data_IF_387420226642
#
_entry.id   IF_387420226642
#
_cell.length_a   1.000
_cell.length_b   1.000
_cell.length_c   1.000
_cell.angle_alpha   90.00
_cell.angle_beta   90.00
_cell.angle_gamma   90.00
#
_symmetry.space_group_name_H-M   'P 1'
#
loop_
_entity.id
_entity.type
_entity.pdbx_description
1 polymer ?
#
# COMPACT_ATOMS: atom_id res chain seq x y z
N UNK A 1 27.06 -27.79 -27.22
CA UNK A 1 26.18 -27.27 -25.57
C UNK A 1 25.42 -26.48 -26.51
N UNK A 2 24.27 -26.53 -26.39
CA UNK A 2 23.22 -25.94 -27.56
C UNK A 2 23.04 -24.47 -26.97
N UNK A 3 22.45 -23.50 -27.71
CA UNK A 3 21.88 -22.05 -27.28
C UNK A 3 21.12 -22.33 -25.50
N UNK A 4 20.28 -23.61 -25.61
CA UNK A 4 19.48 -23.59 -24.89
C UNK A 4 20.54 -23.57 -23.47
N UNK A 5 21.33 -24.40 -23.47
CA UNK A 5 21.88 -24.81 -22.44
C UNK A 5 22.70 -23.08 -21.97
N UNK A 6 23.09 -22.29 -22.84
CA UNK A 6 24.14 -21.26 -22.53
C UNK A 6 22.91 -20.09 -22.22
N UNK A 7 21.92 -20.10 -22.16
CA UNK A 7 20.32 -19.18 -21.80
C UNK A 7 19.93 -19.76 -20.66
N UNK A 8 20.02 -20.65 -20.13
CA UNK A 8 19.68 -21.82 -18.83
C UNK A 8 20.26 -21.03 -17.76
N UNK A 9 21.68 -21.73 -18.54
CA UNK A 9 22.96 -21.37 -17.24
C UNK A 9 23.25 -19.50 -17.18
N UNK A 10 22.72 -18.61 -18.07
CA UNK A 10 22.70 -16.80 -17.72
C UNK A 10 21.67 -16.97 -17.23
N UNK A 11 20.64 -17.70 -17.36
CA UNK A 11 19.03 -17.57 -16.34
C UNK A 11 19.35 -17.62 -14.88
N UNK A 12 20.09 -18.67 -14.79
CA UNK A 12 19.86 -19.38 -13.30
C UNK A 12 21.28 -18.15 -12.53
N UNK A 13 22.10 -17.86 -13.48
CA UNK A 13 23.44 -16.45 -12.97
C UNK A 13 22.71 -15.42 -12.35
N UNK A 14 21.73 -15.03 -13.61
CA UNK A 14 21.06 -13.69 -13.01
C UNK A 14 20.06 -13.79 -11.99
N UNK A 15 19.54 -15.30 -11.92
CA UNK A 15 18.49 -15.39 -10.72
C UNK A 15 19.40 -15.25 -9.30
N UNK A 16 20.85 -15.79 -9.32
CA UNK A 16 21.61 -15.61 -8.06
C UNK A 16 22.03 -14.18 -7.93
N UNK A 17 22.26 -13.71 -9.06
CA UNK A 17 22.61 -12.11 -8.66
C UNK A 17 21.31 -11.14 -8.60
N UNK A 18 19.92 -11.27 -8.66
CA UNK A 18 18.58 -10.82 -8.15
C UNK A 18 18.79 -11.03 -6.67
N UNK A 19 18.88 -12.51 -6.48
CA UNK A 19 18.65 -12.54 -4.74
C UNK A 19 20.04 -12.08 -3.77
N UNK A 20 20.65 -11.98 -4.71
CA UNK A 20 21.79 -11.30 -3.67
C UNK A 20 21.83 -9.75 -3.68
N UNK A 21 21.01 -9.03 -5.17
CA UNK A 21 20.54 -7.79 -4.86
C UNK A 21 19.56 -7.66 -4.02
N UNK A 22 18.41 -8.57 -3.66
CA UNK A 22 17.67 -8.60 -3.10
C UNK A 22 17.71 -8.33 -1.22
N UNK A 23 18.90 -9.28 -1.25
CA UNK A 23 19.46 -9.38 -0.01
C UNK A 23 20.37 -8.09 0.16
N UNK A 24 20.57 -7.57 -0.29
CA UNK A 24 21.62 -6.28 -0.47
C UNK A 24 20.38 -5.24 0.15
N UNK A 25 19.60 -5.12 -0.83
CA UNK A 25 18.51 -4.01 -0.82
C UNK A 25 17.73 -4.51 0.35
N UNK A 26 17.30 -5.42 0.67
CA UNK A 26 16.37 -5.66 2.43
C UNK A 26 16.87 -5.28 3.47
N UNK A 27 18.64 -6.25 3.38
CA UNK A 27 19.06 -5.76 4.47
C UNK A 27 19.97 -4.14 5.05
N UNK A 28 20.26 -3.79 4.17
CA UNK A 28 21.04 -2.16 4.20
C UNK A 28 20.16 -1.25 4.02
N UNK A 29 18.94 -1.23 3.32
CA UNK A 29 17.83 -0.61 3.60
C UNK A 29 17.17 -0.46 4.78
N UNK A 30 16.73 -1.26 5.45
CA UNK A 30 15.95 -1.70 6.78
C UNK A 30 17.09 -0.95 7.79
N UNK A 31 18.44 -1.57 7.64
CA UNK A 31 19.65 -0.98 8.51
C UNK A 31 19.56 0.30 8.52
N UNK A 32 19.92 0.84 7.20
CA UNK A 32 19.74 2.41 7.24
C UNK A 32 18.42 2.94 7.88
N UNK A 33 16.98 2.76 7.83
CA UNK A 33 15.89 3.02 8.81
C UNK A 33 16.03 3.33 10.15
N UNK A 34 16.98 2.45 10.86
CA UNK A 34 16.86 1.99 11.89
C UNK A 34 18.48 2.85 12.60
N UNK A 35 19.10 3.45 11.91
CA UNK A 35 20.16 4.18 12.40
C UNK A 35 19.28 6.20 12.24
N UNK A 36 18.82 5.87 10.80
CA UNK A 36 18.12 7.21 11.04
C UNK A 36 16.90 7.63 12.33
N UNK A 37 16.23 6.00 12.31
CA UNK A 37 15.11 5.66 13.60
C UNK A 37 15.88 6.44 15.19
N UNK A 38 17.02 5.71 14.84
CA UNK A 38 17.61 5.77 16.33
C UNK A 38 18.07 7.56 16.42
N UNK A 39 18.96 7.82 15.44
CA UNK A 39 19.08 9.06 15.75
C UNK A 39 18.24 10.19 15.85
N UNK A 40 17.24 10.55 15.27
CA UNK A 40 16.05 11.30 15.23
C UNK A 40 14.72 10.86 17.11
N UNK A 41 15.11 9.50 17.63
CA UNK A 41 14.66 9.48 18.65
C UNK A 41 15.39 10.51 19.84
N UNK A 42 16.76 10.27 19.56
CA UNK A 42 17.69 10.64 20.37
C UNK A 42 17.85 12.26 20.12
N UNK A 43 17.56 13.05 18.69
CA UNK A 43 17.58 14.23 18.64
C UNK A 43 16.09 14.43 18.97
N UNK A 44 14.76 13.90 19.02
CA UNK A 44 13.34 14.16 19.69
C UNK A 44 13.59 13.87 21.30
N UNK A 45 14.26 13.32 22.09
CA UNK A 45 13.97 13.13 23.10
C UNK A 45 15.24 13.91 23.79
N UNK A 46 16.39 14.56 23.17
CA UNK A 46 16.97 15.47 23.98
C UNK A 46 16.46 16.86 23.91
N UNK A 47 15.50 17.03 22.66
CA UNK A 47 14.45 18.22 22.59
C UNK A 47 13.49 18.40 23.57
N UNK A 48 12.85 17.20 23.99
CA UNK A 48 12.03 17.13 25.13
C UNK A 48 13.07 17.16 26.36
N UNK A 49 13.86 17.16 26.91
CA UNK A 49 14.19 17.27 28.11
C UNK A 49 14.47 18.60 28.23
N UNK A 50 14.56 19.58 27.08
CA UNK A 50 15.04 20.98 27.35
C UNK A 50 13.45 21.94 27.37
N UNK A 51 11.93 20.92 27.11
CA UNK A 51 10.94 21.73 27.19
C UNK A 51 10.65 22.07 28.70
N UNK A 52 9.78 23.31 28.80
CA UNK A 52 9.24 23.52 29.97
C UNK A 52 8.37 23.11 30.59
N UNK A 53 8.06 23.30 31.87
CA UNK A 53 7.02 21.84 32.63
C UNK A 53 5.33 22.54 32.33
N UNK A 54 5.04 24.01 31.94
CA UNK A 54 3.70 24.20 31.67
C UNK A 54 3.73 23.30 30.16
N UNK A 55 4.49 22.79 29.19
CA UNK A 55 4.65 21.97 28.21
C UNK A 55 3.84 20.58 28.15
N UNK A 56 4.54 19.69 29.50
CA UNK A 56 4.29 18.54 29.94
C UNK A 56 2.73 18.92 30.97
N UNK A 57 2.38 20.07 31.69
CA UNK A 57 1.01 20.32 31.61
C UNK A 57 0.07 20.14 30.47
N UNK A 58 0.12 20.75 29.95
CA UNK A 58 -0.96 21.06 28.48
C UNK A 58 -0.65 19.74 27.79
N UNK A 59 0.10 18.92 28.13
CA UNK A 59 -0.06 17.68 26.76
C UNK A 59 0.16 16.03 27.50
N UNK A 60 -0.58 15.40 26.80
CA UNK A 60 -0.76 13.72 27.55
C UNK A 60 0.54 13.09 26.98
N UNK A 61 1.31 12.98 28.41
CA UNK A 61 2.55 12.34 28.30
C UNK A 61 2.66 10.99 27.03
N UNK A 62 1.34 10.17 27.55
CA UNK A 62 1.31 9.02 26.62
C UNK A 62 1.31 9.64 24.59
N UNK A 63 1.12 10.36 24.54
CA UNK A 63 1.01 10.95 23.04
C UNK A 63 2.22 11.43 22.71
N UNK A 64 3.36 12.05 23.44
CA UNK A 64 4.23 12.29 23.10
C UNK A 64 5.06 11.10 23.08
N UNK A 65 5.01 10.07 24.05
CA UNK A 65 5.44 8.92 23.82
C UNK A 65 5.24 8.21 22.69
N UNK A 66 3.55 8.15 21.95
CA UNK A 66 3.77 7.66 20.78
C UNK A 66 4.51 8.32 19.51
N UNK A 67 4.63 9.49 19.57
CA UNK A 67 5.45 10.22 18.91
C UNK A 67 6.86 9.50 18.99
N UNK A 68 7.27 9.41 19.88
CA UNK A 68 9.02 9.20 19.88
C UNK A 68 9.54 7.82 19.63
N UNK A 69 8.02 7.11 19.54
CA UNK A 69 8.01 5.23 19.63
C UNK A 69 7.75 5.30 18.13
N UNK A 70 5.80 5.10 17.61
CA UNK A 70 5.96 4.84 16.96
C UNK A 70 5.45 5.40 15.62
N UNK A 71 5.34 7.04 15.18
CA UNK A 71 4.94 7.61 14.58
C UNK A 71 6.87 7.96 13.73
N UNK A 72 7.91 8.37 14.69
CA UNK A 72 9.18 7.65 14.10
C UNK A 72 9.80 6.42 13.28
N UNK A 73 8.71 5.40 13.92
CA UNK A 73 9.16 4.46 13.04
C UNK A 73 8.17 3.97 11.32
N UNK A 74 7.04 5.01 11.43
CA UNK A 74 6.37 5.16 10.48
C UNK A 74 7.12 6.26 9.11
N UNK A 75 8.09 7.18 10.20
CA UNK A 75 8.76 8.24 9.02
C UNK A 75 9.62 7.51 8.91
N UNK A 76 10.02 6.18 9.30
CA UNK A 76 11.72 5.98 8.74
C UNK A 76 11.24 4.73 7.76
N UNK A 77 10.43 3.97 7.74
CA UNK A 77 9.72 3.34 6.91
C UNK A 77 9.77 3.87 5.98
N UNK A 78 9.00 4.95 5.65
CA UNK A 78 8.90 5.73 4.78
C UNK A 78 9.44 6.66 3.50
N UNK A 79 10.57 6.93 4.57
CA UNK A 79 11.64 7.68 3.89
C UNK A 79 12.82 6.62 3.25
N UNK A 80 12.72 5.40 3.45
CA UNK A 80 13.71 4.71 2.99
C UNK A 80 12.67 3.95 1.36
N UNK A 81 11.29 2.79 2.34
CA UNK A 81 10.75 2.32 1.21
C UNK A 81 9.70 3.27 -0.24
N UNK A 82 10.12 4.55 0.01
CA UNK A 82 9.28 5.26 -0.69
C UNK A 82 9.98 5.76 -1.97
N UNK A 83 11.59 6.23 -1.71
CA UNK A 83 12.00 6.37 -3.29
C UNK A 83 12.67 4.69 -4.05
N UNK A 84 12.50 3.64 -3.18
CA UNK A 84 13.32 2.96 -3.06
C UNK A 84 11.76 1.93 -4.24
N UNK A 85 10.46 2.23 -3.74
CA UNK A 85 9.52 1.50 -4.39
C UNK A 85 9.18 2.48 -6.20
N UNK A 86 9.53 4.05 -5.64
CA UNK A 86 9.06 4.54 -7.06
C UNK A 86 10.09 4.56 -8.15
N UNK A 87 11.13 3.97 -7.32
CA UNK A 87 12.81 3.92 -8.47
C UNK A 87 12.64 2.96 -9.48
N UNK A 88 12.20 1.88 -8.72
CA UNK A 88 11.92 0.37 -9.11
C UNK A 88 10.76 0.05 -9.96
N UNK A 89 9.64 0.81 -9.83
CA UNK A 89 8.67 0.97 -10.59
C UNK A 89 8.90 1.62 -11.43
N UNK A 90 9.13 2.96 -11.53
CA UNK A 90 9.48 3.70 -12.84
C UNK A 90 10.57 2.91 -13.85
N UNK A 91 12.26 2.59 -13.34
CA UNK A 91 12.42 1.77 -13.67
C UNK A 91 11.94 0.14 -14.93
N UNK A 92 10.91 -0.39 -13.91
CA UNK A 92 10.44 -1.60 -14.49
C UNK A 92 9.53 -0.72 -15.41
N UNK A 93 8.65 0.04 -15.31
CA UNK A 93 7.52 0.59 -16.25
C UNK A 93 8.24 1.16 -17.92
N UNK A 94 9.36 1.49 -17.93
CA UNK A 94 10.44 2.16 -18.58
C UNK A 94 11.05 1.30 -19.46
N UNK A 95 11.80 0.33 -18.92
CA UNK A 95 12.21 -1.17 -19.26
C UNK A 95 11.52 -2.17 -20.07
N UNK A 96 10.30 -2.17 -19.71
CA UNK A 96 9.01 -2.67 -20.05
C UNK A 96 8.62 -1.98 -21.41
N UNK A 97 8.43 -1.06 -20.90
CA UNK A 97 7.93 -0.11 -22.72
C UNK A 97 9.13 -0.20 -23.55
N UNK A 98 10.37 0.25 -23.21
CA UNK A 98 11.16 0.09 -24.25
C UNK A 98 11.38 -1.48 -24.97
N UNK A 99 11.10 -2.68 -23.98
CA UNK A 99 11.44 -3.70 -24.65
C UNK A 99 10.50 -4.31 -25.53
N UNK A 100 9.30 -4.04 -25.44
CA UNK A 100 7.65 -4.46 -25.77
C UNK A 100 7.91 -3.38 -27.24
N UNK A 101 8.43 -2.14 -27.06
CA UNK A 101 8.14 -1.75 -28.37
C UNK A 101 9.67 -1.69 -29.58
N UNK A 102 10.35 -2.73 -28.99
CA UNK A 102 11.42 -3.10 -30.01
C UNK A 102 10.96 -4.33 -30.70
N UNK A 103 9.67 -5.10 -29.93
CA UNK A 103 8.55 -6.24 -31.00
C UNK A 103 7.78 -5.36 -31.69
N UNK A 104 7.30 -4.39 -31.61
CA UNK A 104 5.54 -4.03 -32.02
C UNK A 104 5.16 -2.80 -31.48
N UNK A 105 5.62 -1.50 -31.90
CA UNK A 105 4.83 -0.49 -30.86
C UNK A 105 3.74 -0.55 -30.75
N UNK A 106 2.88 -0.43 -31.64
CA UNK A 106 1.53 -0.42 -31.87
C UNK A 106 0.92 -1.28 -30.88
N UNK A 107 1.25 -2.39 -30.90
CA UNK A 107 0.82 -3.47 -29.98
C UNK A 107 1.06 -2.93 -27.95
N UNK A 108 1.89 -2.19 -28.16
CA UNK A 108 2.79 -1.73 -27.41
C UNK A 108 2.12 -0.20 -26.54
N UNK A 109 2.35 0.69 -27.66
CA UNK A 109 1.19 1.53 -27.24
C UNK A 109 -0.17 1.32 -26.53
N UNK A 110 -0.84 0.09 -27.24
CA UNK A 110 -2.60 -0.17 -27.40
C UNK A 110 -2.29 -0.61 -25.47
N UNK A 111 -1.54 -1.59 -24.98
CA UNK A 111 -1.38 -2.15 -24.02
C UNK A 111 -1.15 -0.76 -22.68
N UNK A 112 -0.30 0.11 -22.99
CA UNK A 112 0.43 0.94 -21.81
C UNK A 112 -0.56 1.87 -21.92
N UNK A 113 -1.38 2.20 -22.98
CA UNK A 113 -2.76 3.22 -23.29
C UNK A 113 -3.89 2.62 -21.77
N UNK A 114 -3.90 1.58 -21.65
CA UNK A 114 -4.79 1.07 -20.45
C UNK A 114 -4.44 1.73 -18.81
N UNK A 115 -2.96 1.87 -18.84
CA UNK A 115 -2.60 2.01 -17.57
C UNK A 115 -3.02 3.19 -17.14
N UNK A 116 -3.09 4.38 -17.66
CA UNK A 116 -3.27 5.68 -17.05
C UNK A 116 -4.73 5.46 -16.84
N UNK A 117 -5.51 5.25 -17.49
CA UNK A 117 -6.95 4.78 -17.09
C UNK A 117 -6.69 3.96 -16.48
N UNK A 118 -6.29 2.92 -16.01
CA UNK A 118 -6.66 1.60 -14.92
C UNK A 118 -5.92 3.13 -13.08
N UNK A 119 -4.56 3.85 -13.36
CA UNK A 119 -4.05 4.45 -12.03
C UNK A 119 -5.13 5.59 -11.56
N UNK A 120 -6.02 6.18 -12.97
CA UNK A 120 -6.93 7.54 -12.58
C UNK A 120 -8.40 6.78 -11.85
N UNK A 121 -9.09 5.32 -11.93
CA UNK A 121 -9.88 5.09 -11.12
C UNK A 121 -8.88 4.11 -10.19
N UNK A 122 -8.18 3.78 -10.19
CA UNK A 122 -7.78 3.13 -8.75
C UNK A 122 -7.34 4.26 -7.90
N UNK A 123 -6.47 5.09 -8.40
CA UNK A 123 -6.93 6.49 -7.37
C UNK A 123 -8.06 6.87 -6.74
N UNK A 124 -8.89 7.02 -7.59
CA UNK A 124 -10.14 8.04 -6.89
C UNK A 124 -10.74 6.91 -6.57
N UNK A 125 -11.14 5.50 -6.70
CA UNK A 125 -11.87 4.44 -5.86
C UNK A 125 -10.76 4.33 -4.27
N UNK A 126 -9.91 4.17 -4.57
CA UNK A 126 -8.78 4.60 -3.23
C UNK A 126 -8.80 5.48 -2.39
N UNK A 127 -9.08 6.89 -3.18
CA UNK A 127 -9.68 7.87 -2.04
C UNK A 127 -10.69 7.90 -1.26
N UNK A 128 -11.92 7.24 -1.77
CA UNK A 128 -12.94 7.02 -1.58
C UNK A 128 -12.88 5.77 -0.46
N UNK A 129 -12.60 4.92 -0.32
CA UNK A 129 -11.78 3.64 0.59
C UNK A 129 -11.11 4.30 1.74
N UNK A 130 -9.70 4.95 1.63
CA UNK A 130 -9.23 6.12 2.73
C UNK A 130 -10.12 6.48 3.56
N UNK A 131 -10.79 7.35 2.75
CA UNK A 131 -12.16 8.44 3.42
C UNK A 131 -12.78 7.57 4.57
N UNK A 132 -13.68 6.46 4.09
CA UNK A 132 -14.39 5.69 5.09
C UNK A 132 -13.73 4.97 6.04
N UNK A 133 -12.03 4.90 5.41
CA UNK A 133 -11.29 4.29 6.67
C UNK A 133 -11.21 5.18 7.63
N UNK A 134 -10.81 6.37 7.80
CA UNK A 134 -10.66 7.39 8.54
C UNK A 134 -12.14 7.53 9.15
N UNK A 135 -12.88 7.88 8.59
CA UNK A 135 -14.12 7.79 9.80
C UNK A 135 -14.38 6.81 10.72
N UNK A 136 -14.02 5.52 9.61
CA UNK A 136 -14.24 4.30 10.81
C UNK A 136 -13.33 4.43 12.17
N UNK A 137 -12.37 4.81 11.89
CA UNK A 137 -11.22 5.35 12.80
C UNK A 137 -11.34 5.84 14.03
N UNK A 138 -12.42 7.18 13.46
CA UNK A 138 -12.74 8.23 14.48
C UNK A 138 -14.07 7.40 15.20
N UNK A 139 -14.78 6.72 14.35
CA UNK A 139 -15.61 6.52 15.28
C UNK A 139 -15.61 4.55 16.23
N UNK A 140 -14.80 4.30 15.95
CA UNK A 140 -13.78 3.46 17.06
C UNK A 140 -13.44 3.83 18.34
N UNK A 141 -12.70 5.23 18.13
CA UNK A 141 -12.11 6.23 18.65
C UNK A 141 -13.31 6.81 19.63
N UNK A 142 -14.05 7.19 19.31
CA UNK A 142 -15.37 7.61 20.38
C UNK A 142 -16.23 6.36 21.34
N UNK A 143 -16.36 5.03 20.47
CA UNK A 143 -16.65 4.60 20.86
C UNK A 143 -15.77 3.86 22.40
N UNK A 144 -14.04 3.49 21.85
CA UNK A 144 -13.65 3.42 22.83
C UNK A 144 -13.79 4.13 24.07
N UNK A 145 -13.69 5.53 24.10
CA UNK A 145 -14.01 6.89 24.83
C UNK A 145 -15.08 6.48 26.26
N UNK A 146 -16.07 6.05 24.99
CA UNK A 146 -17.45 5.64 25.99
C UNK A 146 -17.47 4.55 26.62
N UNK A 147 -16.90 3.66 26.16
CA UNK A 147 -16.86 2.29 27.24
C UNK A 147 -15.59 2.65 28.43
N UNK A 148 -14.62 2.95 27.96
CA UNK A 148 -13.77 3.86 29.16
C UNK A 148 -14.31 4.87 30.27
N UNK A 149 -15.03 5.30 29.86
CA UNK A 149 -16.05 6.42 31.12
C UNK A 149 -16.52 5.45 31.71
N UNK A 150 -17.87 4.62 31.17
CA UNK A 150 -18.39 3.86 31.91
C UNK A 150 -17.77 3.01 32.29
N UNK A 151 -16.36 1.93 32.19
CA UNK A 151 -15.84 1.26 33.35
C UNK A 151 -15.16 2.10 34.17
N UNK A 152 -14.83 3.02 34.24
CA UNK A 152 -14.19 3.99 34.81
C UNK A 152 -15.70 4.51 36.26
N UNK A 153 -16.31 4.42 35.18
CA UNK A 153 -17.64 5.19 36.28
C UNK A 153 -18.97 3.96 36.40
N UNK A 154 -17.73 3.00 36.65
CA UNK A 154 -18.88 1.78 37.35
C UNK A 154 -19.44 1.73 38.65
N UNK A 155 -18.65 2.39 39.73
CA UNK A 155 -19.34 2.33 40.73
C UNK A 155 -20.73 3.29 40.80
N UNK A 156 -20.53 4.57 39.80
CA UNK A 156 -21.90 4.98 40.02
C UNK A 156 -22.57 4.83 39.15
N UNK A 157 -22.70 4.18 38.21
CA UNK A 157 -23.61 3.33 37.17
C UNK A 157 -24.41 2.24 38.16
N UNK A 158 -23.49 1.61 38.97
CA UNK A 158 -24.00 0.14 40.09
C UNK A 158 -25.00 1.33 41.22
N UNK A 159 -24.63 2.42 41.58
CA UNK A 159 -24.66 3.15 42.63
C UNK A 159 -26.82 3.32 42.45
N UNK A 160 -26.36 3.76 41.34
CA UNK A 160 -27.74 4.59 40.35
C UNK A 160 -28.50 3.71 39.88
N UNK A 161 -28.31 1.77 40.01
CA UNK A 161 -29.10 1.49 38.52
C UNK A 161 -29.13 1.45 37.43
N UNK A 162 -28.21 2.01 36.98
CA UNK A 162 -28.06 2.77 35.69
C UNK A 162 -27.24 2.00 34.28
N UNK A 163 -27.42 0.69 34.56
CA UNK A 163 -26.96 -0.33 33.66
C UNK A 163 -27.68 -0.44 32.27
N UNK A 164 -29.04 -0.18 32.83
CA UNK A 164 -29.84 0.20 31.00
C UNK A 164 -29.43 0.93 30.70
N UNK A 165 -29.26 2.40 31.02
CA UNK A 165 -28.77 3.40 30.14
C UNK A 165 -27.42 3.47 29.54
N UNK A 166 -26.91 3.13 30.38
CA UNK A 166 -25.47 2.72 29.48
C UNK A 166 -25.51 2.08 28.67
N UNK A 167 -25.89 0.74 28.91
CA UNK A 167 -26.17 -0.44 27.56
C UNK A 167 -27.00 0.34 26.71
N UNK A 168 -27.92 1.18 26.25
CA UNK A 168 -28.56 1.75 25.63
C UNK A 168 -27.64 2.93 24.65
N UNK A 169 -26.97 3.38 25.58
CA UNK A 169 -26.11 4.49 25.10
C UNK A 169 -24.95 4.03 24.42
N UNK A 170 -24.13 2.71 24.69
CA UNK A 170 -23.77 2.24 23.89
C UNK A 170 -23.89 1.17 22.67
N UNK A 171 -24.90 0.84 22.69
CA UNK A 171 -25.66 0.65 21.40
C UNK A 171 -25.95 1.67 20.47
N UNK A 172 -26.29 2.57 20.55
CA UNK A 172 -25.93 3.36 19.75
C UNK A 172 -24.82 3.76 18.87
N UNK A 173 -23.84 3.86 19.99
CA UNK A 173 -22.37 4.13 19.30
C UNK A 173 -22.15 2.82 18.44
N UNK A 174 -22.39 1.93 18.93
CA UNK A 174 -22.10 0.29 18.18
C UNK A 174 -22.85 0.22 17.01
N UNK A 175 -24.25 0.79 16.94
CA UNK A 175 -24.62 0.86 15.12
C UNK A 175 -24.26 1.81 14.67
N UNK A 176 -24.05 2.97 15.28
CA UNK A 176 -23.39 3.99 14.16
C UNK A 176 -22.09 3.43 13.69
N UNK A 177 -21.17 2.68 14.81
CA UNK A 177 -20.03 2.10 13.91
C UNK A 177 -20.09 0.80 12.84
N UNK A 178 -21.57 0.12 13.27
CA UNK A 178 -21.00 -0.95 12.47
C UNK A 178 -21.40 -0.42 11.02
N UNK A 179 -22.58 0.62 10.71
CA UNK A 179 -22.80 1.21 9.69
C UNK A 179 -21.77 1.74 9.06
N UNK A 180 -20.41 2.72 9.50
CA UNK A 180 -19.89 3.01 9.31
C UNK A 180 -18.67 2.03 8.62
N UNK A 181 -18.34 1.00 9.26
CA UNK A 181 -17.92 0.06 8.80
C UNK A 181 -18.93 -1.48 7.97
N UNK A 182 -19.94 -1.34 7.38
CA UNK A 182 -20.12 -1.65 6.27
C UNK A 182 -20.05 -0.89 5.27
N UNK A 183 -20.38 0.54 4.82
CA UNK A 183 -19.53 1.82 4.13
C UNK A 183 -18.16 1.09 3.62
N UNK A 184 -17.22 1.29 4.44
CA UNK A 184 -16.28 0.54 4.85
C UNK A 184 -15.94 -0.40 3.52
N UNK A 185 -16.61 -1.56 4.30
CA UNK A 185 -16.28 -2.53 2.89
C UNK A 185 -17.00 -2.52 1.90
N UNK A 186 -17.87 -1.82 2.18
CA UNK A 186 -18.10 -1.60 -0.06
C UNK A 186 -17.85 -0.97 -0.66
N UNK A 187 -16.89 0.31 -0.04
CA UNK A 187 -15.74 1.11 -0.61
C UNK A 187 -14.50 -0.08 -0.92
N UNK A 188 -14.01 -0.85 -0.27
CA UNK A 188 -13.08 -1.30 -0.10
C UNK A 188 -13.11 -2.68 -1.45
N UNK A 189 -14.37 -3.20 -1.30
CA UNK A 189 -14.68 -4.12 -2.21
C UNK A 189 -14.70 -3.52 -3.68
N UNK A 190 -15.74 -2.43 -3.49
CA UNK A 190 -15.46 -1.55 -5.30
C UNK A 190 -14.11 -1.43 -5.79
N UNK A 191 -13.48 -0.71 -5.03
CA UNK A 191 -11.80 -0.70 -4.92
C UNK A 191 -11.09 -2.04 -5.50
N UNK A 192 -11.06 -3.01 -4.87
CA UNK A 192 -10.34 -4.40 -5.15
C UNK A 192 -11.15 -5.11 -6.86
N UNK A 193 -12.54 -5.15 -6.68
CA UNK A 193 -12.97 -5.50 -7.75
C UNK A 193 -12.93 -4.04 -9.03
N UNK A 194 -12.91 -3.35 -8.74
CA UNK A 194 -12.16 -2.38 -10.05
C UNK A 194 -10.89 -2.76 -10.41
N UNK A 195 -9.78 -3.11 -9.34
CA UNK A 195 -8.68 -3.24 -9.95
C UNK A 195 -8.58 -4.77 -10.40
N UNK A 196 -9.09 -5.69 -10.00
CA UNK A 196 -8.98 -7.26 -10.63
C UNK A 196 -9.87 -7.15 -12.35
N UNK A 197 -10.74 -6.13 -12.27
CA UNK A 197 -11.16 -6.27 -13.87
C UNK A 197 -10.59 -5.13 -14.82
N UNK A 198 -9.52 -4.52 -14.41
CA UNK A 198 -8.26 -3.83 -14.54
C UNK A 198 -7.34 -4.71 -15.23
N UNK A 199 -7.07 -5.76 -14.36
CA UNK A 199 -5.85 -6.88 -14.20
C UNK A 199 -6.07 -7.88 -16.03
N UNK A 200 -7.83 -8.06 -15.48
CA UNK A 200 -8.18 -8.87 -16.33
C UNK A 200 -8.80 -8.11 -17.99
N UNK A 201 -9.02 -6.80 -18.07
CA UNK A 201 -9.23 -6.29 -18.90
C UNK A 201 -7.57 -5.98 -19.31
N UNK A 202 -6.04 -5.73 -19.20
CA UNK A 202 -5.13 -6.03 -19.86
C UNK A 202 -4.32 -6.87 -20.12
N UNK A 203 -4.92 -8.07 -19.31
CA UNK A 203 -4.56 -9.32 -20.31
C UNK A 203 -5.68 -9.80 -21.16
N UNK A 204 -6.94 -9.68 -21.22
CA UNK A 204 -7.58 -9.27 -22.20
C UNK A 204 -7.02 -9.06 -23.72
N UNK A 205 -6.77 -7.47 -23.65
CA UNK A 205 -6.33 -6.94 -24.99
C UNK A 205 -4.73 -7.52 -24.66
N UNK A 206 -4.19 -7.96 -24.37
CA UNK A 206 -2.81 -8.46 -24.71
C UNK A 206 -3.48 -9.89 -24.96
N UNK A 207 -3.56 -10.45 -24.98
CA UNK A 207 -4.42 -12.26 -25.42
C UNK A 207 -4.71 -11.77 -26.74
N UNK A 208 -6.23 -10.65 -26.88
CA UNK A 208 -6.75 -10.23 -28.07
C UNK A 208 -5.94 -9.77 -29.43
N UNK A 209 -5.70 -8.73 -28.83
CA UNK A 209 -4.97 -7.41 -29.65
C UNK A 209 -3.49 -8.74 -30.23
N UNK A 210 -2.98 -9.09 -29.08
CA UNK A 210 -1.59 -9.48 -29.67
C UNK A 210 -1.93 -11.21 -30.55
N UNK A 211 -3.09 -12.03 -30.38
CA UNK A 211 -3.69 -13.02 -31.32
C UNK A 211 -4.00 -12.85 -32.31
N UNK A 212 -4.08 -11.42 -32.70
CA UNK A 212 -4.62 -10.82 -33.71
C UNK A 212 -2.98 -10.41 -34.37
N UNK A 213 -2.31 -10.45 -33.98
CA UNK A 213 -1.13 -9.54 -34.26
C UNK A 213 -0.24 -10.99 -35.18
N UNK A 214 -0.56 -11.62 -34.41
CA UNK A 214 0.44 -12.93 -34.14
C UNK A 214 -0.61 -13.74 -35.97
N UNK A 215 -1.37 -13.83 -35.73
CA UNK A 215 -2.55 -14.33 -37.17
C UNK A 215 -1.87 -13.34 -38.73
N UNK A 216 -1.91 -12.10 -38.08
CA UNK A 216 -1.34 -11.14 -39.07
C UNK A 216 0.44 -11.47 -39.42
N UNK A 217 0.58 -12.15 -38.79
CA UNK A 217 2.19 -12.70 -38.75
C UNK A 217 2.99 -11.09 -38.72
N UNK A 218 2.70 -10.27 -37.45
CA UNK A 218 3.46 -8.75 -36.85
C UNK A 218 4.13 -9.16 -35.85
N UNK A 219 3.89 -10.47 -35.30
CA UNK A 219 4.43 -10.95 -34.04
C UNK A 219 4.61 -12.40 -34.13
N UNK A 220 5.91 -13.05 -33.14
CA UNK A 220 5.82 -14.34 -33.34
C UNK A 220 5.32 -15.02 -32.33
N UNK A 221 4.77 -16.56 -31.50
CA UNK A 221 4.70 -17.10 -31.05
C UNK A 221 5.56 -16.48 -29.34
N UNK A 222 6.51 -16.41 -29.55
CA UNK A 222 7.50 -16.31 -28.79
C UNK A 222 7.14 -14.61 -28.10
N UNK A 223 7.12 -13.64 -28.86
CA UNK A 223 6.45 -12.33 -28.71
C UNK A 223 5.49 -12.17 -27.72
N UNK A 224 4.52 -12.93 -28.24
CA UNK A 224 3.40 -12.95 -27.85
C UNK A 224 2.87 -13.36 -25.94
N UNK A 225 4.19 -14.61 -25.82
CA UNK A 225 4.48 -15.20 -24.51
C UNK A 225 5.25 -13.99 -23.59
N UNK A 226 5.77 -13.35 -24.41
CA UNK A 226 7.01 -12.47 -23.47
C UNK A 226 6.04 -11.11 -23.56
N UNK A 227 5.16 -11.03 -24.12
CA UNK A 227 3.95 -9.70 -24.13
C UNK A 227 3.39 -9.99 -22.66
N UNK A 228 2.74 -11.16 -22.53
CA UNK A 228 2.13 -11.29 -21.25
C UNK A 228 3.12 -11.60 -19.66
N UNK A 229 4.14 -12.49 -20.32
CA UNK A 229 5.31 -11.67 -19.13
C UNK A 229 5.09 -10.48 -18.42
N UNK A 230 5.62 -9.07 -19.83
CA UNK A 230 6.11 -8.33 -19.08
C UNK A 230 4.73 -7.71 -19.00
N UNK A 231 3.42 -8.01 -19.34
CA UNK A 231 2.21 -7.36 -18.50
C UNK A 231 2.09 -7.79 -17.31
N UNK A 232 2.12 -9.08 -16.46
CA UNK A 232 1.41 -9.65 -15.65
C UNK A 232 3.06 -8.37 -14.68
N UNK A 233 4.01 -8.63 -14.78
CA UNK A 233 4.73 -7.45 -14.37
C UNK A 233 4.54 -5.99 -14.45
N UNK A 234 3.90 -5.57 -15.12
CA UNK A 234 3.36 -3.82 -15.19
C UNK A 234 2.56 -4.02 -14.59
N UNK A 235 1.58 -4.83 -14.36
CA UNK A 235 0.48 -5.18 -13.52
C UNK A 235 0.58 -5.01 -11.91
N UNK A 236 1.28 -5.75 -11.67
CA UNK A 236 2.45 -6.10 -10.09
C UNK A 236 3.06 -4.63 -10.08
N UNK A 237 3.44 -4.16 -10.77
CA UNK A 237 4.11 -2.94 -10.50
C UNK A 237 3.57 -1.96 -10.21
N UNK A 238 2.41 -1.88 -11.16
CA UNK A 238 1.10 -0.73 -10.75
C UNK A 238 0.28 -1.15 -9.26
N UNK A 239 0.38 -2.24 -8.98
CA UNK A 239 -0.89 -2.75 -7.95
C UNK A 239 0.17 -2.08 -6.86
N UNK A 240 1.51 -2.17 -6.91
CA UNK A 240 2.47 -1.95 -5.50
C UNK A 240 2.37 -0.88 -5.25
N UNK A 241 2.61 0.36 -6.54
CA UNK A 241 2.64 1.37 -6.26
C UNK A 241 1.41 1.93 -5.57
N UNK A 242 -0.14 1.61 -5.90
CA UNK A 242 -1.33 2.00 -5.24
C UNK A 242 -1.08 1.32 -3.78
N UNK A 243 -0.91 0.53 -3.61
CA UNK A 243 -0.89 -0.29 -2.53
C UNK A 243 -0.11 0.60 -1.18
N UNK A 244 1.05 0.88 -1.69
CA UNK A 244 2.47 1.24 -0.80
C UNK A 244 1.79 3.08 -0.73
N UNK A 245 1.43 3.92 -2.23
CA UNK A 245 0.85 5.09 -1.66
C UNK A 245 -0.37 4.94 -0.61
N UNK A 246 -1.24 3.55 -0.18
CA UNK A 246 -2.02 3.46 0.66
C UNK A 246 -1.52 3.98 2.24
N UNK A 247 -0.42 2.77 2.55
CA UNK A 247 0.49 2.31 3.22
C UNK A 247 0.47 3.76 4.26
N UNK A 248 1.05 4.63 3.39
CA UNK A 248 1.62 6.31 4.24
C UNK A 248 0.69 7.07 3.89
N UNK A 249 -0.19 7.40 4.12
CA UNK A 249 -1.18 8.23 4.24
C UNK A 249 -2.32 7.74 5.26
N UNK A 250 -1.87 7.10 6.21
CA UNK A 250 -2.64 6.77 7.60
C UNK A 250 -1.85 7.19 8.38
#
# INVERSE_FOLDING_TARGET
MDLVTKLAVLYIALRVVDACAYFFMCSQGHIMGVYIETDMRRDAFAHLENLSDSYYANNKIGQVMGRITSDLFDVTEFAHHCPEEFFIAALKIVISFTILSFTSIPLTILIFACVPFMLVISIKLNHAFRSSTKEQRVQIGELNAQVEDSLLGQKVVKAFTAEKAELEKFEKGNQKFKEIKKSRYYAMARFNTSTRLFDGLMYSVTIIAGGIFLVKGWINPGDLVMYILYVTTLIATIRRIVEFAEQFQM
#
